data_IF_593367891995
#
_entry.id   IF_593367891995
#
_cell.length_a   1.000
_cell.length_b   1.000
_cell.length_c   1.000
_cell.angle_alpha   90.00
_cell.angle_beta   90.00
_cell.angle_gamma   90.00
#
_symmetry.space_group_name_H-M   'P 1'
#
loop_
_entity.id
_entity.type
_entity.pdbx_description
1 polymer ?
#
# COMPACT_ATOMS: atom_id res chain seq x y z
N UNK A 1 -21.83 -14.60 -59.02
CA UNK A 1 -22.08 -15.06 -57.64
C UNK A 1 -21.03 -15.90 -56.94
N UNK A 2 -20.32 -15.03 -56.34
CA UNK A 2 -18.94 -15.64 -55.90
C UNK A 2 -19.08 -15.68 -54.27
N UNK A 3 -18.97 -16.87 -53.88
CA UNK A 3 -18.89 -17.21 -52.75
C UNK A 3 -17.88 -16.91 -51.98
N UNK A 4 -17.70 -15.93 -50.75
CA UNK A 4 -16.68 -15.80 -50.33
C UNK A 4 -16.81 -16.42 -49.15
N UNK A 5 -15.60 -17.75 -49.38
CA UNK A 5 -15.05 -18.38 -47.70
C UNK A 5 -13.80 -18.45 -47.72
N UNK A 6 -13.69 -16.96 -47.29
CA UNK A 6 -12.72 -16.82 -46.76
C UNK A 6 -11.85 -18.18 -45.51
N UNK A 7 -11.04 -18.19 -45.38
CA UNK A 7 -10.37 -18.93 -44.13
C UNK A 7 -10.51 -18.14 -42.82
N UNK A 8 -10.82 -18.47 -41.70
CA UNK A 8 -10.98 -18.07 -40.22
C UNK A 8 -9.66 -17.77 -39.69
N UNK A 9 -9.26 -16.68 -39.12
CA UNK A 9 -8.27 -17.08 -38.71
C UNK A 9 -8.24 -18.06 -37.80
N UNK A 10 -6.32 -17.82 -37.73
CA UNK A 10 -6.01 -19.15 -36.87
C UNK A 10 -6.34 -18.76 -35.37
N UNK A 11 -6.81 -20.01 -34.45
CA UNK A 11 -7.34 -19.71 -33.04
C UNK A 11 -5.75 -19.61 -32.91
N UNK A 12 -4.81 -19.18 -32.65
CA UNK A 12 -3.95 -18.58 -31.63
C UNK A 12 -4.18 -19.24 -30.37
N UNK A 13 -3.60 -20.12 -29.67
CA UNK A 13 -4.26 -20.49 -28.63
C UNK A 13 -3.77 -19.20 -27.85
N UNK A 14 -4.71 -18.74 -26.85
CA UNK A 14 -4.42 -17.75 -25.85
C UNK A 14 -4.01 -19.15 -24.78
N UNK A 15 -2.56 -18.83 -25.04
CA UNK A 15 -1.57 -19.20 -23.77
C UNK A 15 -1.93 -17.86 -22.39
N UNK A 16 -2.67 -18.20 -21.93
CA UNK A 16 -3.40 -17.32 -20.97
C UNK A 16 -1.59 -17.31 -20.19
N UNK A 17 -1.14 -15.88 -20.35
CA UNK A 17 -0.01 -15.71 -19.16
C UNK A 17 -0.20 -16.76 -18.02
N UNK A 18 0.79 -17.61 -17.57
CA UNK A 18 1.07 -18.92 -16.99
C UNK A 18 0.85 -18.45 -15.62
N UNK A 19 -0.86 -18.48 -15.32
CA UNK A 19 -1.02 -17.44 -13.85
C UNK A 19 0.47 -17.76 -12.51
N UNK A 20 1.29 -16.47 -12.50
CA UNK A 20 2.22 -16.86 -11.18
C UNK A 20 1.54 -17.44 -10.69
N UNK A 21 0.55 -18.39 -9.58
CA UNK A 21 -0.43 -18.88 -8.46
C UNK A 21 0.71 -18.24 -7.65
N UNK A 22 1.20 -17.05 -7.37
CA UNK A 22 1.82 -17.04 -5.60
C UNK A 22 0.67 -17.56 -4.92
N UNK A 23 1.59 -18.61 -3.99
CA UNK A 23 0.93 -19.04 -2.76
C UNK A 23 0.60 -18.35 -1.81
N UNK A 24 -0.87 -18.22 -1.12
CA UNK A 24 -0.96 -17.61 0.41
C UNK A 24 0.93 -17.58 1.04
N UNK A 25 1.52 -18.55 1.50
CA UNK A 25 2.66 -18.75 1.70
C UNK A 25 3.73 -17.46 1.52
N UNK A 26 3.56 -17.52 0.28
CA UNK A 26 4.79 -16.67 -0.31
C UNK A 26 4.49 -15.27 -0.05
N UNK A 27 3.50 -14.89 -0.12
CA UNK A 27 2.16 -13.58 -0.01
C UNK A 27 2.51 -12.91 1.59
N UNK A 28 2.69 -13.97 2.56
CA UNK A 28 2.95 -13.90 3.88
C UNK A 28 4.20 -13.62 4.06
N UNK A 29 5.30 -13.85 3.51
CA UNK A 29 6.99 -14.00 2.67
C UNK A 29 7.25 -12.68 2.68
N UNK A 30 6.41 -12.31 1.33
CA UNK A 30 6.70 -11.45 0.54
C UNK A 30 6.51 -10.33 1.81
N UNK A 31 5.16 -9.74 2.28
CA UNK A 31 4.26 -8.83 3.23
C UNK A 31 5.52 -8.33 3.91
N UNK A 32 6.58 -9.05 5.07
CA UNK A 32 7.55 -8.48 5.31
C UNK A 32 8.35 -7.96 4.70
N UNK A 33 8.81 -8.33 3.73
CA UNK A 33 9.71 -6.99 3.02
C UNK A 33 8.95 -5.97 2.85
N UNK A 34 7.88 -5.67 2.06
CA UNK A 34 7.08 -4.80 1.76
C UNK A 34 6.94 -4.40 2.94
N UNK A 35 6.97 -4.67 3.89
CA UNK A 35 5.86 -3.94 5.50
C UNK A 35 7.48 -2.78 5.87
N UNK A 36 8.81 -3.62 5.65
CA UNK A 36 9.92 -3.30 6.19
C UNK A 36 10.34 -2.04 5.42
N UNK A 37 10.09 -2.07 3.73
CA UNK A 37 10.47 -0.69 3.20
C UNK A 37 9.38 -0.25 3.47
N UNK A 38 8.07 -0.32 3.26
CA UNK A 38 7.15 0.67 3.43
C UNK A 38 7.27 1.84 4.27
N UNK A 39 7.68 1.19 5.52
CA UNK A 39 7.98 1.66 7.03
C UNK A 39 9.22 2.64 6.95
N UNK A 40 10.17 2.06 6.48
CA UNK A 40 11.75 2.78 6.07
C UNK A 40 11.36 3.98 5.41
N UNK A 41 10.52 3.89 4.56
CA UNK A 41 10.62 4.87 3.44
C UNK A 41 9.25 6.34 3.83
N UNK A 42 8.44 5.67 4.91
CA UNK A 42 7.76 6.84 5.32
C UNK A 42 8.07 7.22 6.71
N UNK A 43 9.21 6.76 7.19
CA UNK A 43 10.01 7.67 8.24
C UNK A 43 10.75 8.61 7.81
N UNK A 44 11.57 8.19 6.42
CA UNK A 44 12.42 9.18 5.73
C UNK A 44 11.70 10.12 5.68
N UNK A 45 10.98 10.04 4.51
CA UNK A 45 9.97 10.73 4.31
C UNK A 45 9.45 12.35 5.35
N UNK A 46 9.07 11.28 6.20
CA UNK A 46 8.64 12.08 7.78
C UNK A 46 9.75 13.53 7.93
N UNK A 47 10.76 12.69 8.27
CA UNK A 47 12.46 12.83 8.53
C UNK A 47 12.41 14.27 7.71
N UNK A 48 12.80 14.34 6.10
CA UNK A 48 12.81 15.22 5.07
C UNK A 48 11.43 16.03 5.02
N UNK A 49 10.12 16.07 5.22
CA UNK A 49 9.21 17.30 5.70
C UNK A 49 9.55 17.91 6.96
N UNK A 50 9.76 17.33 7.70
CA UNK A 50 9.36 18.29 9.15
C UNK A 50 10.76 18.28 9.77
N UNK A 51 11.63 17.87 9.34
CA UNK A 51 13.28 17.96 9.84
C UNK A 51 13.57 17.55 11.44
N UNK A 52 13.66 17.93 11.87
CA UNK A 52 14.30 18.56 13.83
C UNK A 52 12.13 18.06 14.65
N UNK A 53 11.44 18.47 13.80
CA UNK A 53 10.13 18.11 14.66
C UNK A 53 9.97 16.75 14.48
N UNK A 54 10.11 16.16 13.44
CA UNK A 54 9.87 14.27 13.18
C UNK A 54 10.29 13.54 14.29
N UNK A 55 10.04 12.66 14.62
CA UNK A 55 10.40 11.84 16.09
C UNK A 55 11.49 11.01 15.30
N UNK A 56 12.26 11.19 16.19
CA UNK A 56 13.40 10.31 16.20
C UNK A 56 13.34 8.24 16.42
N UNK A 57 13.40 8.03 15.60
CA UNK A 57 12.90 6.22 15.92
C UNK A 57 14.52 5.40 15.30
N UNK A 58 15.38 5.01 16.09
CA UNK A 58 16.16 4.19 15.39
C UNK A 58 16.22 3.38 15.02
N UNK A 59 14.72 2.21 15.24
CA UNK A 59 14.84 1.12 14.49
C UNK A 59 14.23 1.29 13.39
N UNK A 60 13.30 2.24 13.29
CA UNK A 60 12.94 2.29 11.52
C UNK A 60 14.28 2.95 10.73
N UNK A 61 15.06 3.59 11.50
CA UNK A 61 16.66 3.55 10.57
C UNK A 61 17.44 2.46 10.09
N UNK A 62 17.29 1.03 11.40
CA UNK A 62 18.09 0.54 11.47
C UNK A 62 17.47 -0.71 10.31
N UNK A 63 16.56 -0.93 9.92
CA UNK A 63 16.03 -1.89 9.06
C UNK A 63 16.93 -2.23 8.45
N UNK A 64 17.28 -3.80 7.97
CA UNK A 64 17.88 -4.52 6.52
C UNK A 64 16.55 -3.76 5.59
N UNK A 65 17.24 -3.45 4.39
CA UNK A 65 16.41 -2.92 3.29
C UNK A 65 17.04 -3.61 2.24
N UNK A 66 16.79 -4.17 1.20
CA UNK A 66 17.15 -4.58 -0.85
C UNK A 66 16.29 -3.29 -1.23
N UNK A 67 16.81 -2.22 -1.38
CA UNK A 67 15.60 -1.22 -1.87
C UNK A 67 15.49 -1.38 -3.39
N UNK A 68 16.50 -2.53 -4.01
CA UNK A 68 16.37 -3.00 -5.61
C UNK A 68 15.29 -4.30 -5.76
N UNK A 69 15.07 -4.83 -4.59
CA UNK A 69 13.73 -6.29 -4.72
C UNK A 69 13.09 -5.60 -5.68
N UNK A 70 12.26 -6.34 -6.05
CA UNK A 70 10.66 -5.64 -6.71
C UNK A 70 9.67 -5.79 -5.24
N UNK A 71 10.14 -6.77 -4.16
CA UNK A 71 9.16 -6.09 -2.71
C UNK A 71 9.79 -5.06 -1.86
N UNK A 72 10.63 -4.62 -1.63
CA UNK A 72 11.47 -3.14 -1.37
C UNK A 72 10.96 -2.02 -2.73
N UNK A 73 10.79 -1.83 -3.65
CA UNK A 73 10.38 -1.24 -4.73
C UNK A 73 8.77 -1.22 -4.40
N UNK A 74 7.88 -1.99 -4.16
CA UNK A 74 6.53 -1.83 -3.12
C UNK A 74 6.24 -1.24 -2.55
N UNK A 75 7.21 -1.67 -1.32
CA UNK A 75 6.77 -1.34 0.06
C UNK A 75 6.91 0.64 -0.33
N UNK A 76 8.14 0.90 -1.10
CA UNK A 76 8.67 2.13 -1.26
C UNK A 76 7.48 2.88 -1.97
N UNK A 77 6.85 2.14 -3.08
CA UNK A 77 5.54 2.86 -3.83
C UNK A 77 4.54 3.08 -3.32
N UNK A 78 4.04 1.99 -2.07
CA UNK A 78 3.11 2.74 -0.89
C UNK A 78 3.51 3.33 -0.41
N UNK A 79 4.51 4.12 0.23
CA UNK A 79 5.01 4.67 1.31
C UNK A 79 4.28 6.10 0.20
N UNK A 80 5.01 5.91 -0.82
CA UNK A 80 5.01 7.40 -1.85
C UNK A 80 2.99 7.96 -1.94
N UNK A 81 2.63 6.87 -2.29
CA UNK A 81 0.86 6.42 -2.89
C UNK A 81 0.01 6.71 -1.46
N UNK A 82 0.73 6.44 -0.16
CA UNK A 82 0.42 6.10 0.90
C UNK A 82 0.00 7.80 1.57
N UNK A 83 1.23 8.53 1.56
CA UNK A 83 1.35 10.01 2.03
C UNK A 83 0.23 10.75 2.14
N UNK A 84 -0.14 11.27 0.81
CA UNK A 84 -1.25 11.93 0.55
C UNK A 84 -2.96 11.34 1.34
N UNK A 85 -2.28 10.28 1.35
CA UNK A 85 -4.04 9.68 2.16
C UNK A 85 -4.04 9.72 3.16
N UNK A 86 -2.49 9.28 3.83
CA UNK A 86 -2.38 9.20 4.76
C UNK A 86 -2.64 10.67 5.99
N UNK A 87 -1.95 11.88 5.42
CA UNK A 87 -2.06 13.39 5.70
C UNK A 87 -3.63 13.73 6.26
N UNK A 88 -4.57 12.96 5.56
CA UNK A 88 -6.37 13.15 5.38
C UNK A 88 -6.52 12.71 6.97
N UNK A 89 -6.34 11.45 7.30
CA UNK A 89 -6.51 10.67 8.63
C UNK A 89 -5.40 11.10 10.05
N UNK A 90 -3.96 12.07 9.57
CA UNK A 90 -3.46 12.02 10.48
C UNK A 90 -3.96 12.46 12.14
N UNK A 91 -4.55 13.31 11.99
CA UNK A 91 -5.47 14.01 13.24
C UNK A 91 -6.39 12.86 13.67
N UNK A 92 -7.19 12.14 12.89
CA UNK A 92 -7.73 11.11 13.53
C UNK A 92 -6.79 9.72 14.02
N UNK A 93 -5.81 9.23 13.16
CA UNK A 93 -4.97 8.53 13.71
C UNK A 93 -4.28 9.07 15.11
N UNK A 94 -3.96 10.03 15.51
CA UNK A 94 -3.40 10.99 16.65
C UNK A 94 -3.82 10.45 17.75
N UNK A 95 -5.81 11.13 17.77
CA UNK A 95 -6.64 10.80 18.23
C UNK A 95 -6.62 9.79 19.20
N UNK A 96 -6.78 9.05 17.61
CA UNK A 96 -6.63 7.35 18.18
C UNK A 96 -5.89 6.76 19.34
N UNK A 97 -4.84 7.00 18.78
CA UNK A 97 -3.22 6.45 19.10
C UNK A 97 -3.43 7.22 21.24
N UNK A 98 -3.92 8.08 21.07
CA UNK A 98 -3.80 8.89 22.42
C UNK A 98 -4.49 8.16 22.93
N UNK A 99 -5.99 7.80 22.43
CA UNK A 99 -6.66 7.33 23.33
C UNK A 99 -6.46 5.74 23.78
N UNK A 100 -5.84 5.08 22.88
CA UNK A 100 -5.91 3.45 23.11
C UNK A 100 -4.46 3.49 24.13
N UNK A 101 -3.40 4.24 24.02
CA UNK A 101 -2.30 3.99 24.80
C UNK A 101 -1.95 2.76 24.57
N UNK A 102 -1.15 2.65 23.11
CA UNK A 102 -0.82 1.24 22.73
C UNK A 102 0.42 1.17 23.63
N UNK A 103 0.79 -0.71 24.17
CA UNK A 103 1.72 -0.73 25.38
C UNK A 103 2.47 -1.65 24.37
N UNK A 104 3.44 -2.26 24.26
CA UNK A 104 4.23 -3.76 24.39
C UNK A 104 3.66 -4.57 24.39
N UNK A 105 2.56 -4.58 25.75
CA UNK A 105 2.13 -5.78 26.11
C UNK A 105 0.75 -5.78 25.50
N UNK A 106 -0.06 -4.58 24.92
CA UNK A 106 -1.36 -4.54 24.45
C UNK A 106 -1.44 -4.88 22.63
N UNK A 107 -0.08 -4.46 22.52
CA UNK A 107 -0.54 -4.02 20.94
C UNK A 107 -1.02 -4.79 19.90
N UNK A 108 -0.40 -6.00 20.48
CA UNK A 108 -1.08 -7.62 19.29
C UNK A 108 -2.41 -7.52 19.27
N UNK A 109 -3.16 -7.43 20.15
CA UNK A 109 -4.46 -7.49 20.64
C UNK A 109 -5.21 -5.67 20.00
N UNK A 110 -4.80 -4.98 19.96
CA UNK A 110 -5.31 -3.61 19.78
C UNK A 110 -5.15 -3.58 17.86
N UNK A 111 -3.96 -3.98 17.68
CA UNK A 111 -3.60 -3.94 16.43
C UNK A 111 -4.72 -5.35 15.83
N UNK A 112 -4.96 -6.34 16.23
CA UNK A 112 -5.43 -7.68 15.86
C UNK A 112 -7.24 -6.84 15.25
N UNK A 113 -7.81 -6.39 16.94
CA UNK A 113 -8.94 -5.34 16.89
C UNK A 113 -9.32 -4.72 15.65
N UNK A 114 -8.21 -4.27 15.57
CA UNK A 114 -8.83 -2.63 14.30
C UNK A 114 -8.40 -3.47 12.81
N UNK A 115 -7.18 -4.29 12.92
CA UNK A 115 -7.14 -4.82 11.34
C UNK A 115 -8.49 -5.98 11.11
N UNK A 116 -9.10 -6.27 11.94
CA UNK A 116 -10.24 -7.41 11.62
C UNK A 116 -11.68 -6.35 11.94
N UNK A 117 -11.69 -5.23 11.82
CA UNK A 117 -12.59 -4.56 11.61
C UNK A 117 -13.05 -4.29 10.22
N UNK A 118 -14.35 -4.87 9.65
CA UNK A 118 -14.35 -4.64 7.77
C UNK A 118 -13.96 -3.16 7.54
N UNK A 119 -13.12 -3.62 6.64
CA UNK A 119 -13.02 -1.96 6.07
C UNK A 119 -14.42 -1.47 5.74
N UNK A 120 -14.94 -0.44 6.47
CA UNK A 120 -15.94 -0.25 6.08
C UNK A 120 -17.09 -0.04 4.64
N UNK A 121 -17.73 -0.57 3.96
CA UNK A 121 -18.26 -0.23 3.01
C UNK A 121 -18.18 1.27 2.80
N UNK A 122 -17.94 1.67 1.65
CA UNK A 122 -16.97 3.63 1.32
C UNK A 122 -18.57 4.11 1.49
N UNK A 123 -19.01 4.04 2.18
CA UNK A 123 -19.78 5.38 2.60
C UNK A 123 -19.23 6.15 3.33
N UNK A 124 -18.97 7.80 2.63
CA UNK A 124 -18.90 9.03 3.07
C UNK A 124 -17.69 9.22 2.75
N UNK A 125 -16.26 8.78 2.92
CA UNK A 125 -14.95 9.01 2.08
C UNK A 125 -14.30 9.02 0.61
N UNK A 126 -15.21 8.65 -0.62
CA UNK A 126 -15.09 8.57 -1.52
C UNK A 126 -15.54 9.79 -2.50
N UNK A 127 -16.78 10.42 -2.10
CA UNK A 127 -17.20 11.19 -2.59
C UNK A 127 -16.45 12.38 -2.71
N UNK A 128 -15.38 13.10 -2.31
CA UNK A 128 -14.51 14.09 -2.99
C UNK A 128 -13.61 13.93 -3.76
N UNK A 129 -13.23 12.68 -4.27
CA UNK A 129 -12.34 12.03 -5.25
C UNK A 129 -12.86 11.95 -6.46
N UNK A 130 -13.96 12.38 -6.76
CA UNK A 130 -14.71 12.74 -8.46
C UNK A 130 -14.84 14.23 -8.78
N UNK A 131 -14.21 15.29 -7.92
CA UNK A 131 -14.14 16.40 -8.23
C UNK A 131 -12.76 17.00 -8.42
N UNK A 132 -11.50 16.39 -8.06
CA UNK A 132 -10.77 16.51 -8.14
C UNK A 132 -9.72 16.16 -9.30
N UNK A 133 -9.96 15.17 -10.60
CA UNK A 133 -9.40 14.70 -11.56
C UNK A 133 -9.45 15.68 -12.91
N UNK A 134 -9.52 17.50 -12.37
CA UNK A 134 -9.30 17.90 -13.80
C UNK A 134 -8.53 18.86 -13.98
N UNK A 135 -7.17 18.98 -12.84
CA UNK A 135 -5.86 19.78 -12.93
C UNK A 135 -4.66 19.21 -13.34
N UNK A 136 -4.70 17.89 -14.25
CA UNK A 136 -3.57 17.22 -14.72
C UNK A 136 -3.46 17.22 -15.94
N UNK A 137 -3.92 18.14 -16.82
CA UNK A 137 -3.59 18.05 -18.12
C UNK A 137 -3.79 19.40 -18.88
N UNK A 138 -3.07 20.53 -18.02
CA UNK A 138 -2.82 21.78 -18.91
C UNK A 138 -1.64 22.48 -18.44
#
# INVERSE_FOLDING_TARGET
MASGQGPGPPKEGLEEPSSDSTSEQQVVQDTEEVFRSYVFYRHQQEQEAQGAAAPADPELVSLPQEPNSTMGQVGRRLAIIGDDINRRYDTEFQTMLQQLRPTAENASELFTKIASRPAATPTVCLTVASAGAVWWLS
#
